data_IF_579860819128
#
_entry.id   IF_579860819128
#
_cell.length_a   1.000
_cell.length_b   1.000
_cell.length_c   1.000
_cell.angle_alpha   90.00
_cell.angle_beta   90.00
_cell.angle_gamma   90.00
#
_symmetry.space_group_name_H-M   'P 1'
#
loop_
_entity.id
_entity.type
_entity.pdbx_description
1 polymer ?
#
# COMPACT_ATOMS: atom_id res chain seq x y z
N UNK A 1 -17.56 22.52 6.55
CA UNK A 1 -17.71 20.71 7.17
C UNK A 1 -16.42 20.65 8.02
N UNK A 2 -17.03 19.53 8.57
CA UNK A 2 -15.53 19.56 9.75
C UNK A 2 -14.83 18.59 8.66
N UNK A 3 -14.01 18.55 9.65
CA UNK A 3 -12.90 17.23 9.15
C UNK A 3 -13.28 15.95 8.45
N UNK A 4 -14.09 15.65 9.58
CA UNK A 4 -14.24 14.31 9.60
C UNK A 4 -15.26 14.06 8.49
N UNK A 5 -16.45 15.20 7.91
CA UNK A 5 -17.73 15.61 7.03
C UNK A 5 -16.90 15.31 5.88
N UNK A 6 -15.49 15.91 5.89
CA UNK A 6 -14.82 16.29 4.53
C UNK A 6 -14.25 14.67 3.52
N UNK A 7 -13.75 14.06 4.85
CA UNK A 7 -13.13 12.61 5.42
C UNK A 7 -14.26 11.42 4.79
N UNK A 8 -15.63 11.46 5.14
CA UNK A 8 -16.41 10.96 4.75
C UNK A 8 -17.17 11.03 3.10
N UNK A 9 -17.54 12.73 2.77
CA UNK A 9 -17.36 12.79 1.58
C UNK A 9 -16.88 12.26 0.44
N UNK A 10 -14.97 12.15 1.02
CA UNK A 10 -14.40 11.36 -0.12
C UNK A 10 -13.88 10.21 -0.20
N UNK A 11 -14.30 9.63 1.15
CA UNK A 11 -14.47 8.15 1.14
C UNK A 11 -15.60 7.34 0.43
N UNK A 12 -16.64 8.07 0.35
CA UNK A 12 -17.98 7.87 -0.32
C UNK A 12 -17.71 8.20 -1.83
N UNK A 13 -17.02 9.36 -1.79
CA UNK A 13 -16.58 8.97 -3.57
C UNK A 13 -15.50 7.98 -4.01
N UNK A 14 -14.63 7.91 -3.24
CA UNK A 14 -13.44 6.98 -3.47
C UNK A 14 -14.17 5.91 -4.09
N UNK A 15 -14.83 5.21 -3.15
CA UNK A 15 -15.83 3.79 -2.77
C UNK A 15 -16.29 3.83 -4.55
N UNK A 16 -17.84 4.75 -4.63
CA UNK A 16 -18.01 4.70 -5.96
C UNK A 16 -17.13 4.92 -7.17
N UNK A 17 -16.28 5.46 -6.86
CA UNK A 17 -15.09 5.05 -8.26
C UNK A 17 -14.40 3.60 -8.29
N UNK A 18 -14.07 2.96 -6.96
CA UNK A 18 -13.66 1.42 -7.37
C UNK A 18 -14.65 0.54 -7.97
N UNK A 19 -16.05 0.64 -7.59
CA UNK A 19 -16.61 -0.11 -7.83
C UNK A 19 -17.53 -0.03 -9.61
N UNK A 20 -16.34 1.14 -9.88
CA UNK A 20 -17.20 1.46 -11.45
C UNK A 20 -15.72 0.95 -12.61
N UNK A 21 -14.68 0.45 -11.82
CA UNK A 21 -13.85 -0.40 -12.18
C UNK A 21 -14.21 -1.44 -12.41
N UNK A 22 -14.53 -2.36 -13.61
CA UNK A 22 -14.59 -3.76 -14.53
C UNK A 22 -13.34 -4.19 -14.47
N UNK A 23 -13.95 -5.38 -14.15
CA UNK A 23 -12.49 -6.43 -13.79
C UNK A 23 -11.44 -6.69 -14.74
N UNK A 24 -11.76 -6.67 -16.22
CA UNK A 24 -10.70 -6.92 -17.14
C UNK A 24 -9.89 -5.31 -16.70
N UNK A 25 -10.53 -4.33 -16.33
CA UNK A 25 -9.59 -2.93 -16.59
C UNK A 25 -9.06 -2.78 -15.62
N UNK A 26 -9.50 -3.17 -14.25
CA UNK A 26 -9.16 -3.31 -12.87
C UNK A 26 -7.77 -4.72 -12.80
N UNK A 27 -7.59 -5.59 -13.68
CA UNK A 27 -6.36 -5.80 -13.98
C UNK A 27 -5.02 -5.24 -15.17
N UNK A 28 -5.92 -5.11 -16.34
CA UNK A 28 -5.00 -4.11 -17.10
C UNK A 28 -4.23 -2.84 -16.08
N UNK A 29 -4.80 -2.30 -15.50
CA UNK A 29 -4.04 -0.90 -14.99
C UNK A 29 -3.50 -1.64 -13.80
N UNK A 30 -4.08 -2.47 -12.60
CA UNK A 30 -3.16 -2.80 -11.62
C UNK A 30 -1.79 -3.51 -12.28
N UNK A 31 -1.43 -4.34 -13.30
CA UNK A 31 -0.56 -4.30 -13.85
C UNK A 31 0.34 -3.54 -14.38
N UNK A 32 -0.31 -1.90 -14.58
CA UNK A 32 0.94 -1.09 -15.32
C UNK A 32 1.54 -0.14 -13.66
N UNK A 33 0.61 -0.29 -13.42
CA UNK A 33 1.04 0.26 -11.92
C UNK A 33 2.07 -1.17 -11.01
N UNK A 34 1.38 -1.77 -11.09
CA UNK A 34 2.98 -2.73 -11.27
C UNK A 34 4.16 -2.68 -11.69
N UNK A 35 3.89 -2.65 -12.73
CA UNK A 35 5.69 -2.22 -13.89
C UNK A 35 5.88 -0.60 -13.28
N UNK A 36 5.12 0.31 -13.24
CA UNK A 36 5.36 1.71 -13.04
C UNK A 36 6.62 1.46 -11.52
N UNK A 37 6.27 0.63 -10.15
CA UNK A 37 6.55 0.36 -9.08
C UNK A 37 8.25 -0.38 -9.15
N UNK A 38 7.75 -1.54 -10.05
CA UNK A 38 9.06 -2.35 -10.03
C UNK A 38 10.17 -1.12 -10.94
N UNK A 39 9.75 -0.36 -11.94
CA UNK A 39 10.77 0.28 -12.47
C UNK A 39 11.55 1.30 -11.39
N UNK A 40 11.30 1.90 -10.72
CA UNK A 40 11.73 2.34 -9.53
C UNK A 40 13.23 2.08 -9.02
N UNK A 41 13.90 2.83 -8.65
CA UNK A 41 15.23 2.31 -7.70
C UNK A 41 15.22 1.69 -6.36
N UNK A 42 14.38 2.94 -5.89
CA UNK A 42 14.30 2.17 -4.88
C UNK A 42 13.23 0.74 -4.49
N UNK A 43 12.64 0.47 -5.51
CA UNK A 43 12.12 -0.91 -5.71
C UNK A 43 13.29 -2.26 -5.90
N UNK A 44 13.83 -1.54 -6.87
CA UNK A 44 14.79 -2.52 -7.04
C UNK A 44 16.11 -2.39 -5.78
N UNK A 45 15.89 -1.64 -4.96
CA UNK A 45 16.92 -1.52 -3.67
C UNK A 45 16.47 -2.38 -3.24
N UNK A 46 15.18 -2.82 -2.81
CA UNK A 46 14.30 -3.37 -1.50
C UNK A 46 14.39 -4.51 -1.45
N UNK A 47 14.60 -5.00 -0.47
CA UNK A 47 14.35 -6.14 -0.26
C UNK A 47 13.33 -6.75 0.24
N UNK A 48 12.77 -6.05 1.24
CA UNK A 48 11.39 -6.10 1.58
C UNK A 48 10.16 -5.34 0.87
N UNK A 49 9.09 -6.37 0.41
CA UNK A 49 7.70 -5.60 -0.35
C UNK A 49 6.70 -6.22 0.57
N UNK A 50 6.15 -4.92 1.48
CA UNK A 50 5.19 -5.20 2.63
C UNK A 50 3.86 -5.02 1.83
N UNK A 51 2.74 -6.26 0.92
CA UNK A 51 2.66 -5.64 0.34
C UNK A 51 0.92 -5.86 0.93
N UNK A 52 -0.27 -5.05 0.67
CA UNK A 52 -1.42 -5.64 0.93
C UNK A 52 -2.02 -6.43 0.26
N UNK A 53 -3.46 -7.72 0.45
CA UNK A 53 -3.71 -8.57 -0.40
C UNK A 53 -5.27 -7.73 -0.70
N UNK A 54 -5.54 -7.57 -2.15
CA UNK A 54 -6.48 -6.38 -3.06
C UNK A 54 -7.56 -6.99 -2.32
N UNK A 55 -8.63 -6.32 -1.74
CA UNK A 55 -9.89 -6.48 -1.53
C UNK A 55 -11.50 -5.95 -2.20
N UNK A 56 -11.80 -6.61 -3.09
CA UNK A 56 -12.83 -6.48 -4.06
C UNK A 56 -12.65 -5.42 -5.12
N UNK A 57 -12.94 -4.41 -5.17
CA UNK A 57 -12.76 -3.56 -6.17
C UNK A 57 -11.22 -2.61 -5.97
N UNK A 58 -10.21 -3.06 -4.98
CA UNK A 58 -9.41 -1.72 -4.26
C UNK A 58 -8.68 -2.39 -6.23
N UNK A 59 -7.00 -2.04 -6.26
CA UNK A 59 -6.13 -2.20 -7.07
C UNK A 59 -5.64 -3.07 -6.81
N UNK A 60 -5.23 -4.29 -7.84
CA UNK A 60 -4.85 -6.20 -7.34
C UNK A 60 -3.21 -5.58 -7.17
N UNK A 61 -2.71 -6.21 -6.61
CA UNK A 61 -1.36 -6.23 -5.84
C UNK A 61 -1.23 -7.93 -5.96
N UNK A 62 -1.97 -8.57 -6.44
CA UNK A 62 -1.33 -10.14 -7.37
C UNK A 62 -0.05 -10.04 -8.18
N UNK A 63 -0.15 -9.14 -9.32
CA UNK A 63 1.26 -9.43 -9.93
C UNK A 63 2.19 -8.63 -9.69
N UNK A 64 2.02 -7.44 -8.85
CA UNK A 64 3.00 -7.10 -7.83
C UNK A 64 3.72 -8.37 -7.12
N UNK A 65 2.98 -8.84 -6.20
CA UNK A 65 3.56 -9.63 -5.33
C UNK A 65 4.22 -11.06 -6.02
N UNK A 66 3.88 -11.57 -6.96
CA UNK A 66 4.06 -12.51 -8.17
C UNK A 66 5.32 -12.27 -8.55
N UNK A 67 5.46 -10.81 -8.76
CA UNK A 67 7.33 -10.72 -9.77
C UNK A 67 8.04 -10.28 -8.35
N UNK A 68 7.94 -9.78 -7.73
CA UNK A 68 8.66 -9.32 -6.18
C UNK A 68 9.08 -10.59 -5.54
N UNK A 69 8.09 -11.62 -5.89
CA UNK A 69 8.82 -13.32 -5.41
C UNK A 69 9.82 -13.92 -6.55
N UNK A 70 8.95 -13.83 -8.03
CA UNK A 70 9.82 -14.27 -8.54
C UNK A 70 11.44 -13.58 -8.93
N UNK A 71 11.57 -12.35 -8.54
CA UNK A 71 12.73 -12.01 -8.58
C UNK A 71 13.74 -11.58 -7.17
N UNK A 72 13.59 -12.76 -6.32
CA UNK A 72 13.59 -12.89 -4.77
C UNK A 72 13.60 -12.39 -3.96
N UNK A 73 12.66 -11.74 -3.94
CA UNK A 73 12.29 -10.67 -2.84
C UNK A 73 11.52 -11.37 -1.63
N UNK A 74 11.40 -10.46 -0.42
CA UNK A 74 10.78 -11.02 0.87
C UNK A 74 9.53 -10.55 0.46
N UNK A 75 8.32 -11.07 0.56
CA UNK A 75 6.89 -10.33 0.57
C UNK A 75 6.59 -10.73 1.43
N UNK A 76 5.95 -9.70 2.32
CA UNK A 76 5.32 -9.98 3.58
C UNK A 76 3.51 -9.21 3.57
N UNK A 77 2.79 -9.73 4.45
CA UNK A 77 1.62 -9.12 3.72
C UNK A 77 0.39 -9.13 5.20
N UNK A 78 -0.07 -8.26 5.46
CA UNK A 78 -0.51 -7.71 7.16
C UNK A 78 -1.70 -8.94 7.39
N UNK A 79 -1.30 -8.94 8.63
CA UNK A 79 -2.64 -10.10 9.16
C UNK A 79 -3.28 -9.01 10.77
N UNK A 80 -4.43 -9.09 10.47
CA UNK A 80 -5.03 -8.05 11.70
C UNK A 80 -4.98 -9.04 13.37
N UNK A 81 -4.48 -7.89 13.96
CA UNK A 81 -4.35 -8.66 15.25
C UNK A 81 -4.87 -7.30 16.13
N UNK A 82 -4.81 -7.90 17.29
CA UNK A 82 -5.09 -6.89 18.50
C UNK A 82 -3.59 -6.90 19.44
N UNK A 83 -3.13 -5.35 19.94
CA UNK A 83 -2.12 -5.07 20.52
C UNK A 83 -2.98 -5.40 22.15
N UNK A 84 -1.92 -6.03 23.55
CA UNK A 84 -2.02 -5.95 24.63
C UNK A 84 -3.08 -5.48 25.21
N UNK A 85 -3.22 -4.04 24.65
CA UNK A 85 -4.33 -3.15 25.18
C UNK A 85 -5.35 -2.69 24.55
N UNK A 86 -5.70 -3.86 23.75
CA UNK A 86 -6.90 -4.07 23.19
C UNK A 86 -6.83 -3.23 21.78
N UNK A 87 -5.92 -2.56 20.94
CA UNK A 87 -6.13 -1.90 19.90
C UNK A 87 -5.35 -2.57 18.73
N UNK A 88 -6.82 -2.32 17.95
CA UNK A 88 -6.77 -3.06 16.37
C UNK A 88 -4.95 -2.79 15.58
N UNK A 89 -4.37 -3.49 15.26
CA UNK A 89 -3.01 -3.21 14.75
C UNK A 89 -2.66 -4.47 13.28
N UNK A 90 -2.43 -3.70 12.54
CA UNK A 90 -1.49 -4.73 11.60
C UNK A 90 -0.15 -5.69 11.94
N UNK A 91 -0.14 -6.57 11.97
CA UNK A 91 1.25 -7.30 11.69
C UNK A 91 1.63 -8.11 10.71
N UNK A 92 2.75 -7.50 10.03
CA UNK A 92 3.08 -8.29 8.92
C UNK A 92 3.74 -9.78 8.89
N UNK A 93 3.26 -10.46 8.21
CA UNK A 93 3.66 -11.86 8.31
C UNK A 93 4.44 -12.17 7.01
N UNK A 94 5.40 -13.39 6.49
CA UNK A 94 5.85 -13.79 5.32
C UNK A 94 4.77 -14.26 4.73
N UNK A 95 4.80 -14.10 3.66
CA UNK A 95 4.24 -14.77 2.73
C UNK A 95 5.03 -15.87 1.82
N UNK A 96 4.11 -16.83 1.86
CA UNK A 96 5.01 -18.20 1.79
C UNK A 96 4.23 -18.12 0.17
N UNK A 97 5.65 -19.40 -0.78
CA UNK A 97 4.71 -19.55 -1.96
C UNK A 97 3.02 -19.81 -2.44
N UNK A 98 3.03 -20.59 -1.70
CA UNK A 98 1.92 -21.64 -1.30
C UNK A 98 0.37 -20.77 -0.96
N UNK A 99 0.75 -19.21 -0.48
CA UNK A 99 -0.43 -18.95 0.25
C UNK A 99 -1.74 -18.87 -0.57
N UNK A 100 -1.73 -18.91 -1.95
CA UNK A 100 -3.29 -19.28 -2.66
C UNK A 100 -3.35 -20.59 -2.49
N UNK A 101 -3.56 -21.16 -1.23
CA UNK A 101 -4.05 -22.26 -0.43
C UNK A 101 -4.10 -21.76 0.84
N UNK A 102 -4.56 -20.72 1.13
CA UNK A 102 -4.84 -20.17 2.27
C UNK A 102 -6.33 -20.18 2.55
N UNK A 103 -7.10 -20.06 3.77
CA UNK A 103 -8.43 -19.94 4.04
C UNK A 103 -8.39 -18.19 3.10
N UNK A 104 -9.99 -18.34 2.80
CA UNK A 104 -10.19 -16.82 2.50
C UNK A 104 -11.24 -16.73 3.32
N UNK A 105 -11.65 -15.09 3.56
CA UNK A 105 -12.51 -14.98 4.28
C UNK A 105 -13.57 -14.62 3.36
N UNK A 106 -14.42 -13.73 3.58
CA UNK A 106 -16.47 -13.23 3.29
C UNK A 106 -15.83 -12.61 1.83
N UNK A 107 -14.50 -11.80 1.98
CA UNK A 107 -14.29 -10.97 0.60
C UNK A 107 -13.56 -11.66 -0.34
N UNK A 108 -13.41 -13.28 0.10
CA UNK A 108 -12.48 -13.84 -0.74
C UNK A 108 -10.66 -13.44 -0.82
N UNK A 109 -10.59 -12.75 0.10
CA UNK A 109 -9.63 -12.33 0.83
C UNK A 109 -8.33 -13.57 1.36
N UNK A 110 -7.53 -14.26 0.59
CA UNK A 110 -6.27 -15.06 1.60
C UNK A 110 -6.08 -14.34 3.11
N UNK A 111 -6.21 -15.29 3.98
CA UNK A 111 -6.07 -14.92 5.31
C UNK A 111 -4.73 -15.65 6.15
N UNK A 112 -4.01 -15.02 6.30
CA UNK A 112 -2.02 -15.68 7.13
C UNK A 112 -2.92 -16.72 8.41
N UNK A 113 -2.67 -17.71 7.77
CA UNK A 113 -2.87 -18.63 9.35
C UNK A 113 -2.13 -18.05 10.57
N UNK A 114 -2.79 -18.45 12.07
CA UNK A 114 -2.38 -17.88 12.61
C UNK A 114 -0.74 -18.25 13.30
N UNK A 115 -0.36 -18.76 12.50
CA UNK A 115 1.12 -19.76 12.87
C UNK A 115 2.20 -19.15 11.73
N UNK A 116 1.45 -18.35 10.74
CA UNK A 116 2.57 -17.51 10.10
C UNK A 116 3.72 -16.87 10.40
N UNK A 117 4.46 -16.95 10.28
CA UNK A 117 5.67 -16.08 10.53
C UNK A 117 5.83 -14.44 10.63
N UNK A 118 5.35 -14.21 11.93
CA UNK A 118 5.70 -12.13 11.71
C UNK A 118 6.88 -11.68 11.41
N UNK A 119 6.73 -10.35 10.48
CA UNK A 119 8.46 -10.04 10.69
C UNK A 119 8.57 -9.69 11.89
N UNK A 120 10.21 -9.40 11.90
CA UNK A 120 10.80 -9.03 13.15
C UNK A 120 10.88 -7.71 13.33
N UNK A 121 11.09 -7.20 14.04
CA UNK A 121 11.57 -5.33 14.69
C UNK A 121 12.84 -5.45 13.36
N UNK A 122 13.66 -6.85 13.72
CA UNK A 122 14.52 -6.50 13.21
C UNK A 122 14.92 -6.50 11.77
N UNK A 123 14.23 -7.71 11.23
CA UNK A 123 14.11 -7.62 9.79
C UNK A 123 13.15 -6.06 8.89
N UNK A 124 12.17 -5.81 9.55
CA UNK A 124 11.57 -4.69 9.10
C UNK A 124 12.26 -3.22 9.26
N UNK A 125 13.65 -2.89 10.11
CA UNK A 125 13.98 -2.04 10.74
C UNK A 125 15.53 -1.88 10.25
N UNK A 126 16.07 -3.14 9.52
CA UNK A 126 17.55 -3.17 9.22
C UNK A 126 17.86 -3.05 7.81
N UNK A 127 17.12 -3.37 6.95
CA UNK A 127 17.03 -3.31 5.52
C UNK A 127 16.10 -2.53 4.39
N UNK A 128 16.48 -2.03 3.30
CA UNK A 128 15.23 -1.16 2.67
C UNK A 128 14.41 -1.95 2.12
N UNK A 129 13.19 -1.04 2.83
CA UNK A 129 11.70 -1.93 2.46
C UNK A 129 10.61 -0.94 2.32
N UNK A 130 9.78 -1.32 1.16
CA UNK A 130 8.30 -0.80 1.01
C UNK A 130 7.38 -1.43 0.86
N UNK A 131 6.78 -0.31 1.56
CA UNK A 131 5.18 -0.58 2.49
C UNK A 131 4.23 0.04 1.10
N UNK A 132 3.98 -0.92 0.50
CA UNK A 132 2.64 -0.66 -0.39
C UNK A 132 1.02 -0.45 0.43
N UNK A 133 0.67 0.46 -0.03
CA UNK A 133 -0.43 0.90 1.64
C UNK A 133 -1.91 1.27 0.86
N UNK A 134 -2.60 0.70 0.69
CA UNK A 134 -4.09 0.77 0.55
C UNK A 134 -5.16 2.16 0.72
N UNK A 135 -5.61 2.47 0.00
CA UNK A 135 -6.65 3.97 0.23
C UNK A 135 -7.60 4.38 -0.82
N UNK A 136 -8.46 5.09 -0.23
CA UNK A 136 -9.84 5.36 -1.42
C UNK A 136 -9.35 6.36 -1.63
N UNK A 137 -8.47 7.43 -1.61
CA UNK A 137 -8.08 8.58 -2.25
C UNK A 137 -6.48 8.57 -1.75
N UNK A 138 -6.12 9.55 -2.72
CA UNK A 138 -4.54 9.72 -2.41
C UNK A 138 -4.55 11.39 -3.20
N UNK A 139 -3.54 12.10 -2.53
CA UNK A 139 -2.98 13.65 -3.09
C UNK A 139 -1.72 13.59 -3.19
N UNK A 140 -1.58 14.54 -4.60
CA UNK A 140 0.61 14.59 -4.99
C UNK A 140 1.03 15.14 -4.08
N UNK A 141 1.30 15.40 -2.31
CA UNK A 141 1.61 15.61 -1.47
C UNK A 141 1.58 14.33 0.02
N UNK A 142 1.17 13.08 -1.34
CA UNK A 142 1.24 12.04 -0.22
C UNK A 142 0.28 11.72 0.87
N UNK A 143 -0.59 13.06 0.94
CA UNK A 143 -2.12 12.77 1.38
C UNK A 143 -2.60 11.41 1.41
N UNK A 144 -2.92 10.40 2.58
CA UNK A 144 -4.03 9.33 2.17
C UNK A 144 -5.20 9.49 3.22
N UNK A 145 -6.23 8.73 2.05
CA UNK A 145 -7.63 8.62 2.62
C UNK A 145 -7.63 6.85 3.21
N UNK A 146 -7.72 6.27 4.07
CA UNK A 146 -8.11 5.02 4.14
C UNK A 146 -9.70 5.10 4.80
N UNK A 147 -10.07 3.30 4.99
CA UNK A 147 -11.22 3.04 5.28
C UNK A 147 -11.26 3.71 6.55
N UNK A 148 -10.93 4.45 7.41
CA UNK A 148 -10.98 5.04 8.72
C UNK A 148 -10.74 4.29 10.24
N UNK A 149 -9.87 2.96 9.70
CA UNK A 149 -9.34 2.42 11.25
C UNK A 149 -7.64 2.63 11.61
N UNK A 150 -7.57 3.71 11.11
CA UNK A 150 -5.77 4.09 11.34
C UNK A 150 -5.12 3.24 11.59
N UNK A 151 -4.92 1.84 11.16
CA UNK A 151 -4.28 0.56 10.89
C UNK A 151 -2.56 1.12 10.02
N UNK A 152 -2.89 1.58 8.85
CA UNK A 152 -1.62 1.78 8.20
C UNK A 152 -0.75 3.11 8.95
N UNK A 153 -1.59 3.79 9.45
CA UNK A 153 -1.53 5.32 10.34
C UNK A 153 -0.53 4.64 11.60
N UNK A 154 -0.80 3.90 11.86
CA UNK A 154 -0.15 3.54 13.59
C UNK A 154 1.19 2.87 12.83
N UNK A 155 1.14 1.77 11.57
CA UNK A 155 2.13 0.87 11.50
C UNK A 155 3.35 1.96 11.26
N UNK A 156 2.92 2.85 9.87
CA UNK A 156 3.71 3.69 9.16
C UNK A 156 4.64 4.10 10.49
N UNK A 157 3.70 4.68 11.33
CA UNK A 157 4.09 5.68 12.57
C UNK A 157 5.63 4.88 13.45
N UNK A 158 5.37 3.82 13.70
CA UNK A 158 5.91 3.13 13.87
C UNK A 158 6.79 2.31 13.67
N UNK A 159 7.12 1.71 12.31
CA UNK A 159 7.88 0.84 10.99
C UNK A 159 9.25 2.56 10.75
N UNK A 160 8.82 3.34 10.50
CA UNK A 160 9.28 4.71 10.34
C UNK A 160 10.49 5.37 11.65
N UNK A 161 9.79 5.51 12.99
CA UNK A 161 10.36 5.87 13.44
C UNK A 161 11.56 4.48 14.06
N UNK A 162 11.27 2.90 13.70
CA UNK A 162 12.14 2.23 13.91
C UNK A 162 13.52 2.33 12.80
N UNK A 163 12.71 2.20 11.57
CA UNK A 163 14.24 1.94 10.16
C UNK A 163 15.27 3.53 11.07
N UNK A 164 14.82 4.40 11.23
CA UNK A 164 15.09 5.69 11.59
C UNK A 164 16.21 5.47 12.79
N UNK A 165 15.90 4.60 13.73
CA UNK A 165 16.86 4.19 14.62
C UNK A 165 18.25 3.38 14.45
N UNK A 166 17.74 3.09 13.19
CA UNK A 166 18.50 1.97 12.92
C UNK A 166 19.62 2.01 11.85
N UNK A 167 19.28 3.64 10.87
CA UNK A 167 19.58 4.03 10.07
C UNK A 167 18.79 2.95 8.47
N UNK A 168 17.90 2.36 8.42
CA UNK A 168 17.35 1.85 7.10
C UNK A 168 16.30 2.40 6.56
N UNK A 169 16.19 2.43 5.65
CA UNK A 169 15.15 3.01 4.41
C UNK A 169 13.88 2.23 4.48
N UNK A 170 12.66 2.76 4.88
CA UNK A 170 11.80 2.44 4.99
C UNK A 170 10.82 3.14 3.86
N UNK A 171 10.54 2.90 2.89
CA UNK A 171 9.77 3.76 1.77
C UNK A 171 8.06 3.30 2.00
N UNK A 172 7.50 4.59 2.23
CA UNK A 172 5.39 3.99 2.35
C UNK A 172 5.18 4.52 0.77
N UNK A 173 4.51 3.29 -0.11
CA UNK A 173 4.05 4.31 -1.45
C UNK A 173 2.50 3.45 -1.17
N UNK A 174 1.98 4.93 -1.85
CA UNK A 174 0.59 4.96 -2.35
C UNK A 174 0.30 3.75 -3.55
N UNK A 175 -0.59 2.90 -3.65
CA UNK A 175 -1.00 2.10 -4.73
C UNK A 175 -2.02 2.27 -5.02
N UNK A 176 -2.56 2.64 -6.05
CA UNK A 176 -3.98 3.08 -6.61
C UNK A 176 -4.06 3.28 -7.73
N UNK A 177 -5.19 3.44 -8.44
CA UNK A 177 -5.73 3.74 -9.46
C UNK A 177 -5.22 5.84 -9.45
N UNK A 178 -5.43 6.05 -10.89
CA UNK A 178 -5.32 7.39 -10.77
C UNK A 178 -6.26 8.00 -10.87
N UNK A 179 -7.51 7.39 -11.14
CA UNK A 179 -8.77 8.07 -10.65
C UNK A 179 -8.88 8.37 -9.54
N UNK A 180 -7.91 7.87 -8.07
CA UNK A 180 -8.15 8.07 -7.15
C UNK A 180 -7.68 9.31 -6.01
N UNK A 181 -6.96 9.61 -7.57
CA UNK A 181 -6.06 11.15 -6.88
C UNK A 181 -6.94 12.05 -7.32
N UNK A 182 -6.85 12.61 -6.07
CA UNK A 182 -7.87 14.33 -5.27
C UNK A 182 -6.43 15.34 -5.27
N UNK A 183 -7.29 16.36 -5.56
CA UNK A 183 -6.41 17.62 -5.03
C UNK A 183 -6.09 17.69 -4.05
N UNK A 184 -6.64 17.67 -2.60
CA UNK A 184 -5.85 17.54 -1.24
C UNK A 184 -6.95 16.29 -0.73
N UNK A 185 -6.26 15.71 0.34
CA UNK A 185 -6.84 14.95 1.37
C UNK A 185 -6.66 15.47 2.94
N UNK A 186 -7.52 15.61 3.45
CA UNK A 186 -7.97 16.38 4.74
C UNK A 186 -7.42 15.80 5.69
N UNK A 187 -6.04 16.05 6.40
CA UNK A 187 -5.56 15.38 7.18
C UNK A 187 -5.74 15.32 8.88
N UNK A 188 -5.86 14.99 9.63
CA UNK A 188 -5.58 14.79 11.28
C UNK A 188 -4.23 14.79 11.82
N UNK A 189 -4.16 14.88 13.23
CA UNK A 189 -2.78 15.00 13.43
C UNK A 189 -2.61 13.40 13.37
N UNK A 190 -2.94 12.51 13.06
CA UNK A 190 -2.94 10.97 13.27
C UNK A 190 -2.68 10.52 12.13
N UNK A 191 -2.59 11.00 11.21
CA UNK A 191 -3.22 10.56 9.75
C UNK A 191 -1.24 10.63 9.41
N UNK A 192 -0.71 9.64 8.86
CA UNK A 192 0.46 9.32 7.93
C UNK A 192 0.67 9.75 6.93
N UNK A 193 1.22 10.55 6.21
CA UNK A 193 1.69 10.42 4.53
C UNK A 193 2.75 9.72 4.27
N UNK A 194 2.00 9.49 3.05
CA UNK A 194 3.26 8.38 1.97
C UNK A 194 4.08 8.81 1.51
N UNK A 195 5.61 8.52 0.99
CA UNK A 195 6.65 9.17 0.53
C UNK A 195 6.28 9.55 -0.95
N UNK A 196 5.53 8.41 -1.63
CA UNK A 196 5.11 8.69 -2.81
C UNK A 196 3.93 7.91 -3.36
N UNK A 197 3.30 8.34 -4.58
CA UNK A 197 2.06 7.28 -4.76
C UNK A 197 2.25 7.08 -6.49
N UNK A 198 2.12 5.51 -6.34
CA UNK A 198 2.17 5.05 -8.49
C UNK A 198 0.61 4.41 -8.58
N UNK A 199 0.26 5.04 -9.87
CA UNK A 199 -0.75 4.55 -10.12
C UNK A 199 0.00 3.87 -11.69
N UNK A 200 -1.41 3.56 -12.38
CA UNK A 200 -0.92 3.01 -13.74
C UNK A 200 -0.42 3.91 -14.78
N UNK A 201 -0.51 5.25 -14.45
CA UNK A 201 -0.65 6.53 -15.20
C UNK A 201 1.43 6.94 -14.82
N UNK A 202 1.96 6.15 -14.01
CA UNK A 202 3.37 6.75 -13.42
C UNK A 202 3.05 7.02 -12.15
N UNK A 203 4.38 7.66 -11.32
CA UNK A 203 4.91 7.94 -10.14
C UNK A 203 4.84 9.34 -9.48
N UNK A 204 4.50 9.58 -8.83
CA UNK A 204 4.18 11.24 -7.67
C UNK A 204 4.85 10.81 -6.84
N UNK A 205 6.20 11.59 -6.53
CA UNK A 205 6.61 12.05 -5.04
C UNK A 205 6.79 13.18 -4.86
N UNK A 206 6.69 13.70 -3.18
CA UNK A 206 6.72 14.76 -2.64
C UNK A 206 8.09 15.36 -2.91
N UNK A 207 9.31 14.65 -2.83
CA UNK A 207 10.73 15.33 -3.40
C UNK A 207 11.24 15.31 -4.59
N UNK A 208 10.45 14.66 -5.78
CA UNK A 208 10.77 14.41 -7.03
C UNK A 208 9.62 15.70 -7.90
N UNK A 209 9.34 16.67 -8.07
CA UNK A 209 9.11 17.13 -9.09
C UNK A 209 9.05 16.81 -10.57
N UNK A 210 9.04 15.48 -10.56
CA UNK A 210 9.62 14.94 -12.41
C UNK A 210 8.03 15.02 -12.79
N UNK A 211 7.91 15.47 -13.84
CA UNK A 211 6.94 15.85 -14.83
C UNK A 211 6.72 14.53 -15.27
N UNK A 212 5.94 13.74 -15.61
CA UNK A 212 5.55 12.67 -16.40
C UNK A 212 6.06 12.79 -17.85
N UNK A 213 6.80 12.44 -18.48
CA UNK A 213 6.72 12.38 -19.88
C UNK A 213 5.79 11.96 -20.28
N UNK A 214 4.79 12.53 -21.14
CA UNK A 214 3.93 11.81 -21.85
C UNK A 214 4.47 10.70 -23.06
N UNK A 215 5.01 9.83 -23.00
CA UNK A 215 5.57 9.03 -23.82
C UNK A 215 4.38 9.47 -25.29
N UNK A 216 5.07 10.19 -26.44
CA UNK A 216 5.20 10.64 -27.52
C UNK A 216 4.68 9.18 -28.39
N UNK A 217 3.49 8.93 -28.50
CA UNK A 217 3.68 7.55 -29.61
C UNK A 217 3.68 8.36 -30.82
N UNK A 218 4.37 7.85 -31.34
CA UNK A 218 4.87 7.60 -33.04
C UNK A 218 4.27 6.26 -33.61
#
# INVERSE_FOLDING_TARGET
MSLIEEKAEIRKRGKALLKAVGQEEAERLSRRAADNLRALPEYKEARFILAFLSMGEEIRTESLIESAMKEGKIVAVPRMEYSPEGVPIIVFVHLPKEYHSWPRDRFGIPLPPAESRPLSEEELCSVSAIVVTPGLAFDRKGGRLGRGKGYYDRFLSGARACAARRGASLLACGFCYAAQLVDEVPAGRDDVAVDLVVTEEGMISKSRNVAIKRGAIF
#
